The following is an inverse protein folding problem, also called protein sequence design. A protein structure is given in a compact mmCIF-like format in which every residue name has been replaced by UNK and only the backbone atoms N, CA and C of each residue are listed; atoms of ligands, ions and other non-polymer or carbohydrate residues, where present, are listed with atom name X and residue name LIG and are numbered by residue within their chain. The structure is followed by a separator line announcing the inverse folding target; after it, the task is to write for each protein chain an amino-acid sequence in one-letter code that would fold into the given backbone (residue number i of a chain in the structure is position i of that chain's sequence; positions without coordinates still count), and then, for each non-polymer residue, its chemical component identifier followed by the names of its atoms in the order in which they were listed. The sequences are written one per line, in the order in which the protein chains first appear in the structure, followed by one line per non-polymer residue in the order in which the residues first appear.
data_IF_999354486189
#
_entry.id   IF_999354486189
#
_cell.length_a   1.000
_cell.length_b   1.000
_cell.length_c   1.000
_cell.angle_alpha   90.00
_cell.angle_beta   90.00
_cell.angle_gamma   90.00
#
_symmetry.space_group_name_H-M   'P 1'
#
loop_
_entity.id
_entity.type
_entity.pdbx_description
1 polymer ?
#
# COMPACT_ATOMS: atom_id res chain seq x y z
N UNK A 1 -0.04 0.12 -8.01
CA UNK A 1 1.43 -0.22 -7.73
C UNK A 1 0.75 -1.35 -6.78
N UNK A 2 1.55 -2.45 -6.55
CA UNK A 2 1.74 -3.65 -5.85
C UNK A 2 2.36 -3.59 -4.26
N UNK A 3 1.44 -3.74 -3.39
CA UNK A 3 2.09 -3.79 -1.93
C UNK A 3 1.98 -5.29 -0.88
N UNK A 4 2.39 -5.27 0.01
CA UNK A 4 1.88 -6.26 1.00
C UNK A 4 0.95 -5.67 2.47
N UNK A 5 -0.18 -6.15 2.58
CA UNK A 5 -0.90 -5.83 3.74
C UNK A 5 -0.33 -6.13 5.08
N UNK A 6 0.15 -5.05 5.36
CA UNK A 6 0.39 -4.94 7.05
C UNK A 6 -0.50 -5.00 7.82
N UNK A 7 -1.76 -4.49 7.83
CA UNK A 7 -2.64 -4.46 8.58
C UNK A 7 -4.40 -4.29 7.73
N UNK A 8 -5.24 -4.76 8.62
CA UNK A 8 -6.60 -5.11 7.87
C UNK A 8 -7.36 -5.01 9.02
N UNK A 9 -6.89 -4.20 10.37
CA UNK A 9 -7.89 -4.26 11.30
C UNK A 9 -8.90 -2.97 11.62
N UNK A 10 -8.58 -1.75 10.62
CA UNK A 10 -9.66 -0.83 10.27
C UNK A 10 -10.58 -1.57 9.33
N UNK A 11 -12.06 -0.61 9.88
CA UNK A 11 -13.35 -0.66 8.74
C UNK A 11 -13.04 0.07 7.15
N UNK A 12 -12.84 -1.01 6.42
CA UNK A 12 -12.74 -0.43 4.90
C UNK A 12 -11.86 -0.15 4.55
N UNK A 13 -10.62 -0.19 5.21
CA UNK A 13 -9.24 0.19 5.25
C UNK A 13 -8.50 -0.92 5.31
N UNK A 14 -7.78 -0.60 4.38
CA UNK A 14 -6.24 -1.29 4.83
C UNK A 14 -4.82 -0.93 4.57
N UNK A 15 -4.04 -1.19 5.56
CA UNK A 15 -2.57 -0.73 5.73
C UNK A 15 -1.47 -1.66 4.75
N UNK A 16 -1.21 -1.02 3.59
CA UNK A 16 -0.48 -1.36 2.51
C UNK A 16 0.93 -1.02 2.55
N UNK A 17 2.00 -2.24 2.66
CA UNK A 17 3.65 -1.28 2.09
C UNK A 17 4.00 -1.80 1.12
N UNK A 18 4.68 -0.41 0.20
CA UNK A 18 5.32 -0.87 -0.67
C UNK A 18 6.70 -0.78 -0.85
N UNK A 19 7.65 -1.77 -0.95
CA UNK A 19 8.96 -1.62 -1.00
C UNK A 19 9.99 -1.47 -1.95
N UNK A 20 10.54 -0.44 -2.01
CA UNK A 20 11.68 -0.03 -3.43
C UNK A 20 13.13 -0.02 -2.73
N UNK A 21 13.43 -0.05 -3.73
CA UNK A 21 15.08 -0.11 -3.83
C UNK A 21 15.42 1.18 -4.02
N UNK A 22 16.37 2.20 -3.20
CA UNK A 22 16.71 3.40 -3.47
C UNK A 22 18.39 3.32 -3.36
N UNK A 23 19.51 3.61 -4.61
CA UNK A 23 20.62 4.16 -4.30
C UNK A 23 20.97 5.14 -3.42
N UNK A 24 22.07 5.10 -2.69
CA UNK A 24 22.58 6.20 -1.59
C UNK A 24 23.44 7.29 -2.67
N UNK A 25 23.01 8.74 -2.65
CA UNK A 25 23.00 9.46 -3.63
C UNK A 25 24.88 9.76 -3.70
N UNK A 26 25.36 9.88 -2.30
CA UNK A 26 26.85 9.79 -2.24
C UNK A 26 27.65 8.44 -2.25
N UNK A 27 26.96 7.75 -2.22
CA UNK A 27 27.68 5.95 -1.91
C UNK A 27 26.72 5.15 -2.75
N UNK A 28 27.06 4.26 -3.74
CA UNK A 28 26.93 3.40 -4.50
C UNK A 28 25.64 2.32 -3.77
N UNK A 29 25.75 2.14 -2.60
CA UNK A 29 24.98 0.91 -1.86
C UNK A 29 23.59 1.10 -2.40
N UNK A 30 22.98 0.29 -2.41
CA UNK A 30 21.51 -0.23 -2.62
C UNK A 30 20.75 0.00 -1.05
N UNK A 31 19.89 0.36 -0.99
CA UNK A 31 19.08 0.35 0.74
C UNK A 31 17.46 0.49 -0.02
N UNK A 32 16.98 -0.58 1.08
CA UNK A 32 15.34 -0.70 0.82
C UNK A 32 14.58 0.36 1.49
N UNK A 33 13.87 1.14 1.29
CA UNK A 33 12.99 2.12 1.23
C UNK A 33 11.45 1.49 2.19
N UNK A 34 10.97 1.53 2.51
CA UNK A 34 9.40 0.92 2.58
C UNK A 34 8.44 2.33 2.61
N UNK A 35 7.30 2.32 2.40
CA UNK A 35 6.46 3.46 2.44
C UNK A 35 4.80 2.83 3.07
N UNK A 36 4.25 3.11 4.19
CA UNK A 36 2.90 2.38 3.96
C UNK A 36 1.98 3.55 3.74
N UNK A 37 1.13 2.71 2.95
CA UNK A 37 -0.40 3.36 2.30
C UNK A 37 -1.77 2.78 2.95
N UNK A 38 -2.31 3.87 3.82
CA UNK A 38 -3.80 3.64 3.73
C UNK A 38 -4.63 3.60 2.21
N UNK A 39 -5.09 2.50 1.90
CA UNK A 39 -5.63 2.05 0.96
C UNK A 39 -7.34 1.78 1.34
N UNK A 40 -8.00 1.76 0.82
CA UNK A 40 -9.69 1.47 0.43
C UNK A 40 -9.76 0.45 0.26
N UNK A 41 -10.70 0.13 0.75
CA UNK A 41 -11.08 -1.59 0.14
C UNK A 41 -12.71 -1.55 0.75
N UNK A 42 -13.46 -1.45 -0.06
CA UNK A 42 -14.78 -1.41 0.13
C UNK A 42 -15.72 -3.02 0.48
N UNK A 43 -14.84 -4.05 0.05
CA UNK A 43 -15.25 -5.63 -0.02
C UNK A 43 -14.93 -6.10 1.50
N UNK A 44 -13.87 -5.54 1.76
CA UNK A 44 -13.16 -5.76 2.92
C UNK A 44 -12.48 -7.87 2.98
N UNK A 45 -12.05 -7.70 1.49
CA UNK A 45 -11.77 -9.18 1.21
C UNK A 45 -10.19 -9.37 1.11
N UNK A 46 -9.61 -8.54 1.56
CA UNK A 46 -7.91 -8.71 2.28
C UNK A 46 -7.55 -9.14 3.47
N UNK A 47 -6.86 -9.63 3.68
CA UNK A 47 -6.40 -9.86 5.04
C UNK A 47 -4.61 -9.45 5.04
N UNK A 48 -4.42 -9.61 6.47
CA UNK A 48 -2.89 -9.57 6.76
C UNK A 48 -2.10 -10.06 6.35
N UNK A 49 -0.85 -9.95 5.57
CA UNK A 49 -0.33 -10.94 4.72
C UNK A 49 -0.34 -10.81 3.15
N UNK A 50 -1.61 -10.22 2.62
CA UNK A 50 -1.72 -10.42 1.13
C UNK A 50 -0.93 -9.55 0.49
N UNK A 51 -0.75 -10.05 -1.10
CA UNK A 51 -0.31 -9.14 -1.56
C UNK A 51 -1.41 -8.34 -2.96
N UNK A 52 -2.05 -6.60 -2.73
CA UNK A 52 -2.89 -5.98 -3.46
C UNK A 52 -2.17 -4.87 -4.16
N UNK A 53 -3.02 -4.89 -5.41
CA UNK A 53 -2.98 -3.87 -5.88
C UNK A 53 -3.67 -2.94 -5.69
N UNK A 54 -3.44 -1.79 -5.89
CA UNK A 54 -4.29 -0.27 -5.36
C UNK A 54 -3.52 0.69 -6.49
N UNK A 55 -4.46 1.63 -6.78
CA UNK A 55 -4.17 2.78 -7.77
C UNK A 55 -4.61 4.26 -6.88
N UNK A 56 -4.49 5.49 -7.19
CA UNK A 56 -4.39 6.79 -7.08
C UNK A 56 -6.10 6.71 -6.76
N UNK A 57 -6.73 7.67 -6.15
CA UNK A 57 -8.09 7.91 -6.26
C UNK A 57 -8.18 9.51 -5.56
N UNK A 58 -9.70 9.81 -6.12
CA UNK A 58 -9.80 11.18 -4.79
C UNK A 58 -9.62 10.79 -3.35
N UNK A 59 -9.53 12.13 -3.03
CA UNK A 59 -9.23 12.25 -1.15
C UNK A 59 -10.62 11.30 -0.81
N UNK A 60 -10.19 10.27 -0.37
CA UNK A 60 -11.37 9.34 0.39
C UNK A 60 -11.51 10.28 1.93
N UNK A 61 -9.77 10.46 2.57
CA UNK A 61 -9.83 11.22 3.75
C UNK A 61 -8.48 11.68 3.71
N UNK A 62 -7.92 12.50 4.74
CA UNK A 62 -6.56 12.95 4.74
C UNK A 62 -5.20 11.99 4.74
N UNK A 63 -5.50 10.96 4.18
CA UNK A 63 -4.85 10.81 4.14
C UNK A 63 -4.84 8.95 3.21
N UNK A 64 -5.98 8.48 3.30
CA UNK A 64 -6.72 7.99 2.22
C UNK A 64 -6.81 8.27 0.62
N UNK A 65 -6.03 7.94 -0.17
CA UNK A 65 -6.09 7.87 -1.45
C UNK A 65 -5.85 7.03 -2.62
N UNK A 66 -5.67 6.27 -1.87
CA UNK A 66 -5.80 4.84 -2.64
C UNK A 66 -6.96 3.73 -2.59
N UNK A 67 -7.17 3.60 -4.05
CA UNK A 67 -8.42 2.04 -3.64
C UNK A 67 -7.89 0.79 -3.96
N UNK A 68 -8.03 0.04 -4.04
CA UNK A 68 -7.70 -1.31 -4.25
C UNK A 68 -8.70 -1.48 -5.73
N UNK A 69 -7.35 -2.70 -6.79
CA UNK A 69 -7.95 -3.20 -7.82
C UNK A 69 -8.30 -4.84 -7.57
N UNK A 70 -9.36 -4.94 -7.71
CA UNK A 70 -9.95 -6.58 -7.62
C UNK A 70 -9.16 -7.17 -8.69
N UNK A 71 -9.13 -8.45 -8.75
CA UNK A 71 -8.50 -9.24 -9.55
C UNK A 71 -10.08 -9.77 -10.35
N UNK A 72 -10.19 -9.78 -11.72
CA UNK A 72 -11.58 -10.47 -12.32
C UNK A 72 -11.04 -11.73 -12.24
#
# INVERSE_FOLDING_TARGET
MTGLVTSAKMSKTIVAVVASVKKHPKYPKQYQVRKKYKVHDERGQFKEGDHVQFIACRPISKDKRWRVIYPQ
#
